data_IF_490880200790
#
_entry.id   IF_490880200790
#
_cell.length_a   1.000
_cell.length_b   1.000
_cell.length_c   1.000
_cell.angle_alpha   90.00
_cell.angle_beta   90.00
_cell.angle_gamma   90.00
#
_symmetry.space_group_name_H-M   'P 1'
#
loop_
_entity.id
_entity.type
_entity.pdbx_description
1 polymer ?
#
# COMPACT_ATOMS: atom_id res chain seq x y z
N UNK A 1 -4.64 15.56 47.87
CA UNK A 1 -5.09 15.84 46.10
C UNK A 1 -4.27 15.43 45.20
N UNK A 2 -3.99 14.00 45.10
CA UNK A 2 -3.55 13.28 43.77
C UNK A 2 -4.27 13.40 42.34
N UNK A 3 -3.88 14.40 41.51
CA UNK A 3 -4.53 14.48 40.27
C UNK A 3 -3.59 13.68 39.07
N UNK A 4 -4.72 12.45 39.18
CA UNK A 4 -4.10 11.54 38.49
C UNK A 4 -4.14 11.76 36.82
N UNK A 5 -3.13 12.58 36.51
CA UNK A 5 -2.89 12.63 35.32
C UNK A 5 -2.80 11.08 33.83
N UNK A 6 -4.04 10.85 33.79
CA UNK A 6 -4.46 9.78 32.83
C UNK A 6 -3.27 10.57 31.37
N UNK A 7 -2.51 9.84 31.02
CA UNK A 7 -1.76 9.84 29.94
C UNK A 7 -2.41 8.57 29.19
N UNK A 8 -3.67 9.56 27.94
CA UNK A 8 -4.12 9.10 26.88
C UNK A 8 -2.99 9.06 25.84
N UNK A 9 -1.98 7.72 25.86
CA UNK A 9 -1.40 7.30 24.83
C UNK A 9 -2.37 6.75 23.52
N UNK A 10 -2.06 7.82 22.56
CA UNK A 10 -2.92 7.47 21.82
C UNK A 10 -2.27 6.13 20.91
N UNK A 11 -2.96 5.05 21.28
CA UNK A 11 -2.82 3.87 20.70
C UNK A 11 -3.85 3.87 19.20
N UNK A 12 -2.74 3.45 18.11
CA UNK A 12 -3.38 3.15 16.88
C UNK A 12 -4.04 2.27 17.24
N UNK A 13 -5.50 2.05 16.33
CA UNK A 13 -6.30 0.76 16.80
C UNK A 13 -5.51 -0.42 15.95
N UNK A 14 -5.09 -1.48 16.96
CA UNK A 14 -4.79 -2.89 15.77
C UNK A 14 -4.86 -3.23 14.40
N UNK A 15 -6.36 -2.84 14.42
CA UNK A 15 -6.90 -3.15 12.77
C UNK A 15 -6.13 -2.32 11.74
N UNK A 16 -5.42 -1.31 12.02
CA UNK A 16 -5.03 -0.34 11.16
C UNK A 16 -3.23 -0.96 10.73
N UNK A 17 -3.09 -1.38 12.46
CA UNK A 17 -1.73 -2.28 12.14
C UNK A 17 -1.48 -3.46 11.14
N UNK A 18 -3.15 -4.31 11.62
CA UNK A 18 -2.80 -5.32 10.95
C UNK A 18 -2.78 -5.25 9.34
N UNK A 19 -3.72 -3.62 9.20
CA UNK A 19 -4.29 -3.65 7.54
C UNK A 19 -3.15 -3.35 6.69
N UNK A 20 -1.85 -2.59 7.59
CA UNK A 20 -0.48 -2.10 6.90
C UNK A 20 0.25 -3.66 6.91
N UNK A 21 0.20 -4.51 7.61
CA UNK A 21 0.82 -5.64 7.32
C UNK A 21 -0.14 -6.53 6.27
N UNK A 22 -1.31 -6.82 6.32
CA UNK A 22 -1.64 -7.11 5.19
C UNK A 22 -1.56 -6.57 3.84
N UNK A 23 -1.64 -5.62 3.89
CA UNK A 23 -1.17 -4.50 2.49
C UNK A 23 -0.04 -4.95 2.04
N UNK A 24 1.32 -4.58 2.78
CA UNK A 24 2.48 -4.87 2.70
C UNK A 24 2.60 -6.44 1.89
N UNK A 25 1.65 -7.59 2.55
CA UNK A 25 2.07 -9.05 2.18
C UNK A 25 1.59 -9.07 1.01
N UNK A 26 0.54 -8.70 0.48
CA UNK A 26 -0.60 -8.80 -0.93
C UNK A 26 0.12 -8.44 -1.53
N UNK A 27 0.85 -6.80 -1.69
CA UNK A 27 1.50 -6.17 -2.47
C UNK A 27 3.19 -7.24 -2.89
N UNK A 28 3.68 -7.40 -2.04
CA UNK A 28 4.90 -8.15 -2.18
C UNK A 28 4.61 -9.81 -2.94
N UNK A 29 3.95 -10.43 -2.36
CA UNK A 29 3.39 -11.41 -2.78
C UNK A 29 3.18 -11.40 -4.52
N UNK A 30 1.74 -10.40 -4.59
CA UNK A 30 1.24 -10.32 -6.18
C UNK A 30 2.66 -9.12 -7.15
N UNK A 31 3.04 -8.31 -6.48
CA UNK A 31 3.82 -7.41 -7.08
C UNK A 31 5.05 -7.27 -6.62
N UNK A 32 5.54 -7.91 -6.12
CA UNK A 32 7.57 -7.63 -5.31
C UNK A 32 8.14 -8.51 -6.49
N UNK A 33 7.83 -8.89 -7.46
CA UNK A 33 8.38 -9.74 -8.13
C UNK A 33 9.54 -8.67 -9.43
N UNK A 34 8.16 -7.38 -9.52
CA UNK A 34 8.68 -6.53 -10.95
C UNK A 34 8.91 -4.86 -9.84
N UNK A 35 8.32 -4.68 -8.75
CA UNK A 35 8.22 -3.74 -8.22
C UNK A 35 9.00 -3.56 -6.91
N UNK A 36 9.44 -2.52 -6.36
CA UNK A 36 10.19 -2.39 -5.19
C UNK A 36 8.54 -1.91 -4.32
N UNK A 37 8.12 -2.57 -3.16
CA UNK A 37 7.38 -2.52 -2.39
C UNK A 37 7.64 -0.73 -1.24
N UNK A 38 8.37 -1.35 -0.65
CA UNK A 38 9.05 -0.66 0.73
C UNK A 38 9.36 1.06 0.73
N UNK A 39 9.83 1.31 1.42
CA UNK A 39 10.25 3.16 0.98
C UNK A 39 11.40 3.11 0.67
N UNK A 40 12.29 2.27 0.44
CA UNK A 40 13.67 2.01 -0.47
C UNK A 40 13.73 0.93 -1.01
N UNK A 41 15.18 1.10 -1.86
CA UNK A 41 15.28 0.25 -3.08
C UNK A 41 14.79 -0.06 -4.66
N UNK A 42 15.38 -0.16 -5.34
CA UNK A 42 15.23 -0.20 -6.67
C UNK A 42 14.27 -1.37 -7.26
N UNK A 43 13.31 -1.05 -8.04
CA UNK A 43 12.47 -2.36 -8.44
C UNK A 43 13.13 -3.57 -9.05
N UNK A 44 12.99 -4.34 -9.05
CA UNK A 44 13.74 -5.39 -9.76
C UNK A 44 13.33 -5.44 -10.76
N UNK A 45 12.58 -4.86 -11.69
CA UNK A 45 11.89 -4.77 -13.11
C UNK A 45 12.18 -3.24 -13.52
N UNK A 46 13.29 -2.63 -14.33
CA UNK A 46 13.66 -1.44 -14.28
C UNK A 46 12.68 -0.54 -14.51
N UNK A 47 11.71 -0.97 -15.51
CA UNK A 47 10.61 -0.30 -15.82
C UNK A 47 9.47 -0.31 -15.01
N UNK A 48 9.52 -0.91 -14.15
CA UNK A 48 8.28 -1.03 -12.77
C UNK A 48 8.81 0.27 -12.19
N UNK A 49 7.29 1.38 -11.83
CA UNK A 49 7.74 2.19 -10.83
C UNK A 49 7.83 1.69 -9.55
N UNK A 50 8.83 2.21 -8.59
CA UNK A 50 8.71 2.10 -7.11
C UNK A 50 6.85 2.00 -6.72
N UNK A 51 6.86 1.60 -5.75
CA UNK A 51 5.27 1.98 -5.37
C UNK A 51 5.42 3.60 -4.37
N UNK A 52 6.56 3.71 -3.74
CA UNK A 52 6.78 4.73 -2.70
C UNK A 52 6.53 6.25 -3.98
N UNK A 53 6.76 6.24 -5.07
CA UNK A 53 6.89 7.06 -5.89
C UNK A 53 4.87 7.28 -6.94
N UNK A 54 4.43 6.54 -6.48
CA UNK A 54 3.29 6.24 -7.46
C UNK A 54 2.04 8.13 -7.30
N UNK A 55 2.04 8.31 -5.72
CA UNK A 55 1.30 9.48 -5.15
C UNK A 55 2.06 10.52 -5.95
N UNK A 56 3.13 10.93 -6.70
CA UNK A 56 3.44 11.96 -7.18
C UNK A 56 2.93 12.19 -8.51
N UNK A 57 2.28 10.99 -9.07
CA UNK A 57 1.81 11.04 -10.33
C UNK A 57 0.48 10.80 -10.60
N UNK A 58 -0.20 10.59 -9.22
CA UNK A 58 -1.76 10.51 -9.08
C UNK A 58 -1.77 10.47 -7.46
N UNK A 59 -3.48 10.74 -7.08
CA UNK A 59 -3.57 10.67 -5.58
C UNK A 59 -4.03 8.56 -5.27
N UNK A 60 -3.62 8.05 -4.32
CA UNK A 60 -3.23 6.90 -4.38
C UNK A 60 -5.01 6.57 -4.11
N UNK A 61 -5.78 6.95 -3.60
CA UNK A 61 -7.05 6.44 -3.70
C UNK A 61 -7.45 6.41 -4.97
N UNK A 62 -6.95 6.94 -6.19
CA UNK A 62 -7.38 6.63 -7.57
C UNK A 62 -7.29 5.30 -8.10
N UNK A 63 -6.37 4.39 -6.99
CA UNK A 63 -6.04 2.99 -7.59
C UNK A 63 -7.08 2.21 -6.96
N UNK A 64 -8.29 2.31 -5.83
CA UNK A 64 -9.24 1.81 -5.47
C UNK A 64 -10.03 1.27 -6.05
N UNK A 65 -10.50 1.71 -7.57
CA UNK A 65 -10.95 0.98 -8.75
C UNK A 65 -10.41 0.15 -9.01
N UNK A 66 -9.36 0.85 -9.38
CA UNK A 66 -8.63 -0.30 -10.57
C UNK A 66 -8.41 -1.57 -9.91
N UNK A 67 -7.76 -1.46 -8.66
CA UNK A 67 -7.48 -3.07 -7.44
C UNK A 67 -8.53 -3.93 -7.40
N UNK A 68 -9.78 -3.48 -7.45
CA UNK A 68 -11.04 -3.86 -7.09
C UNK A 68 -11.88 -4.37 -8.44
N UNK A 69 -11.35 -3.49 -9.78
CA UNK A 69 -11.99 -4.21 -10.57
C UNK A 69 -10.98 -5.24 -11.61
N UNK A 70 -9.67 -4.54 -11.60
CA UNK A 70 -8.57 -5.17 -12.24
C UNK A 70 -7.70 -4.37 -12.86
N UNK A 71 -6.46 -4.07 -11.91
CA UNK A 71 -5.23 -3.38 -12.78
C UNK A 71 -4.87 -4.06 -13.88
N UNK A 72 -5.34 -3.30 -14.78
CA UNK A 72 -4.24 -3.09 -16.52
C UNK A 72 -3.13 -2.40 -16.32
N UNK A 73 -2.39 -2.18 -16.92
CA UNK A 73 -1.38 -1.38 -17.10
C UNK A 73 -1.09 -0.60 -17.79
N UNK A 74 -1.46 -1.78 -19.03
CA UNK A 74 -1.29 -1.75 -20.98
C UNK A 74 0.01 -2.71 -21.18
N UNK A 75 1.11 -2.68 -20.01
CA UNK A 75 2.34 -3.58 -20.36
C UNK A 75 2.02 -4.75 -20.19
N UNK A 76 2.64 -5.30 -21.45
CA UNK A 76 2.37 -6.74 -21.58
C UNK A 76 3.35 -8.00 -20.33
N UNK A 77 4.14 -7.04 -19.81
CA UNK A 77 5.00 -8.06 -18.81
C UNK A 77 4.00 -8.26 -17.49
N UNK A 78 3.00 -6.81 -17.47
CA UNK A 78 2.40 -6.97 -15.85
C UNK A 78 0.74 -7.50 -16.46
N UNK A 79 1.10 -9.07 -15.46
CA UNK A 79 -0.28 -9.23 -15.54
C UNK A 79 -1.22 -8.29 -14.51
N UNK A 80 -2.96 -9.42 -14.78
CA UNK A 80 -4.20 -8.36 -14.39
C UNK A 80 -4.15 -8.54 -12.97
N UNK A 81 -4.21 -7.77 -11.76
CA UNK A 81 -4.32 -8.67 -10.69
C UNK A 81 -5.68 -7.96 -10.07
N UNK A 82 -6.79 -8.51 -9.28
CA UNK A 82 -7.94 -8.06 -9.11
C UNK A 82 -8.05 -8.79 -7.47
N UNK A 83 -8.64 -7.88 -6.70
CA UNK A 83 -8.80 -7.54 -5.06
C UNK A 83 -9.82 -7.49 -4.53
N UNK A 84 -10.35 -8.27 -3.70
CA UNK A 84 -11.13 -8.18 -2.87
C UNK A 84 -11.50 -6.86 -1.96
N UNK A 85 -12.78 -6.26 -1.66
CA UNK A 85 -12.81 -5.05 -1.06
C UNK A 85 -11.53 -4.44 0.22
N UNK A 86 -11.46 -5.84 0.95
CA UNK A 86 -11.16 -5.67 2.11
C UNK A 86 -9.58 -5.63 2.03
N UNK A 87 -8.95 -6.48 0.85
CA UNK A 87 -7.64 -6.28 0.24
C UNK A 87 -7.23 -5.20 -0.01
N UNK A 88 -8.02 -4.59 -0.75
CA UNK A 88 -7.94 -3.25 -1.95
C UNK A 88 -7.86 -2.54 -0.44
N UNK A 89 -8.59 -2.26 0.89
CA UNK A 89 -8.60 -1.02 1.44
C UNK A 89 -7.19 -1.32 2.43
N UNK A 90 -6.63 -2.50 2.44
CA UNK A 90 -5.16 -2.95 3.10
C UNK A 90 -4.19 -2.16 2.52
N UNK A 91 -4.56 -2.40 0.98
CA UNK A 91 -3.22 -1.93 0.04
C UNK A 91 -3.49 -0.69 -0.28
N UNK A 92 -4.41 -0.01 -0.09
CA UNK A 92 -4.60 1.22 -0.15
C UNK A 92 -3.52 2.22 1.01
N UNK A 93 -4.09 1.86 2.27
CA UNK A 93 -3.59 2.13 3.29
C UNK A 93 -1.89 2.01 3.49
N UNK A 94 -1.56 0.44 3.18
CA UNK A 94 -0.11 0.75 2.88
C UNK A 94 0.80 1.65 1.57
N UNK A 95 0.15 1.89 0.77
CA UNK A 95 0.42 2.64 -0.27
C UNK A 95 0.94 4.30 0.47
N UNK A 96 -0.06 4.73 0.92
CA UNK A 96 -0.08 5.73 1.45
C UNK A 96 0.69 5.64 2.64
N UNK A 97 1.00 5.24 3.08
CA UNK A 97 2.07 5.25 4.48
C UNK A 97 3.55 4.85 3.98
N UNK A 98 3.98 4.74 2.98
CA UNK A 98 4.85 4.28 2.16
C UNK A 98 5.48 5.80 1.27
N UNK A 99 4.52 6.38 0.71
CA UNK A 99 4.73 7.58 -0.19
C UNK A 99 5.70 8.41 -0.11
N UNK A 100 6.40 9.06 -0.86
CA UNK A 100 7.31 10.08 -0.74
C UNK A 100 7.00 11.16 -1.05
N UNK A 101 7.28 12.31 -0.07
CA UNK A 101 6.67 13.71 -0.39
C UNK A 101 7.49 14.71 -1.03
#
# INVERSE_FOLDING_TARGET
MAVALALAAAMQPAAAADDLKLGEALLTRNCGSCHAIGRSGDSPQKDAPAFRTLGSRYPIESLEEALGEGVMSGHPDMPEYKFDADDVGAIIAYLKSIQQR
#
